data_IF_861792022765
#
_entry.id   IF_861792022765
#
_cell.length_a   1.000
_cell.length_b   1.000
_cell.length_c   1.000
_cell.angle_alpha   90.00
_cell.angle_beta   90.00
_cell.angle_gamma   90.00
#
_symmetry.space_group_name_H-M   'P 1'
#
loop_
_entity.id
_entity.type
_entity.pdbx_description
1 polymer ?
#
# COMPACT_ATOMS: atom_id res chain seq x y z
N UNK A 1 -17.56 -2.17 -12.86
CA UNK A 1 -17.12 -3.31 -11.61
C UNK A 1 -17.98 -2.87 -10.93
N UNK A 2 -18.12 -4.01 -9.57
CA UNK A 2 -18.76 -2.96 -8.26
C UNK A 2 -17.95 -2.69 -7.29
N UNK A 3 -17.93 -1.21 -6.62
CA UNK A 3 -16.65 -0.99 -6.07
C UNK A 3 -16.03 -1.61 -5.12
N UNK A 4 -16.55 -3.19 -4.44
CA UNK A 4 -15.75 -3.58 -3.47
C UNK A 4 -15.13 -4.31 -3.60
N UNK A 5 -15.26 -4.89 -5.74
CA UNK A 5 -14.36 -5.50 -6.39
C UNK A 5 -13.37 -4.86 -6.63
N UNK A 6 -13.49 -3.69 -6.94
CA UNK A 6 -11.86 -2.54 -7.13
C UNK A 6 -11.39 -2.29 -6.15
N UNK A 7 -11.63 -2.02 -4.77
CA UNK A 7 -11.44 -2.27 -3.40
C UNK A 7 -10.39 -3.34 -3.02
N UNK A 8 -11.06 -4.42 -3.30
CA UNK A 8 -10.14 -5.87 -3.26
C UNK A 8 -9.12 -5.58 -4.38
N UNK A 9 -9.59 -5.47 -5.30
CA UNK A 9 -7.97 -5.62 -6.54
C UNK A 9 -7.04 -4.87 -5.64
N UNK A 10 -7.59 -3.21 -6.09
CA UNK A 10 -6.12 -2.21 -5.46
C UNK A 10 -5.61 -2.48 -4.18
N UNK A 11 -6.22 -3.05 -3.15
CA UNK A 11 -5.65 -3.68 -1.85
C UNK A 11 -4.76 -4.46 -1.96
N UNK A 12 -4.96 -5.84 -2.82
CA UNK A 12 -4.38 -6.33 -3.23
C UNK A 12 -3.15 -6.29 -3.69
N UNK A 13 -2.88 -5.58 -4.96
CA UNK A 13 -1.76 -5.13 -5.47
C UNK A 13 -0.86 -3.74 -4.45
N UNK A 14 -1.83 -3.22 -3.58
CA UNK A 14 -1.33 -2.47 -2.68
C UNK A 14 -0.43 -3.08 -1.28
N UNK A 15 -0.64 -4.43 -1.42
CA UNK A 15 -0.07 -5.56 -0.19
C UNK A 15 1.06 -6.19 -1.46
N UNK A 16 0.84 -6.61 -2.69
CA UNK A 16 1.42 -7.06 -3.59
C UNK A 16 3.30 -6.25 -3.95
N UNK A 17 2.55 -4.87 -4.05
CA UNK A 17 3.74 -3.64 -3.98
C UNK A 17 3.96 -3.20 -3.06
N UNK A 18 3.59 -3.22 -1.68
CA UNK A 18 4.30 -3.10 -0.94
C UNK A 18 5.68 -4.34 -0.33
N UNK A 19 5.14 -5.03 -0.80
CA UNK A 19 6.45 -6.45 -0.34
C UNK A 19 7.45 -6.12 -1.27
N UNK A 20 6.71 -5.90 -2.57
CA UNK A 20 8.36 -5.78 -3.18
C UNK A 20 9.30 -4.58 -3.13
N UNK A 21 8.13 -3.30 -2.59
CA UNK A 21 8.96 -2.17 -1.86
C UNK A 21 10.05 -2.45 -0.86
N UNK A 22 9.31 -3.33 0.32
CA UNK A 22 10.34 -3.54 1.36
C UNK A 22 11.30 -4.67 0.99
N UNK A 23 11.34 -5.55 0.31
CA UNK A 23 12.27 -5.85 -0.64
C UNK A 23 13.41 -4.80 -0.96
N UNK A 24 13.12 -4.23 -1.76
CA UNK A 24 14.02 -3.42 -2.16
C UNK A 24 14.28 -2.72 -1.41
N UNK A 25 13.69 -2.18 -0.42
CA UNK A 25 14.23 -1.11 1.26
C UNK A 25 15.91 -1.99 1.65
N UNK A 26 15.33 -3.75 1.88
CA UNK A 26 16.26 -4.02 2.39
C UNK A 26 17.60 -4.07 1.71
N UNK A 27 17.50 -4.31 -0.06
CA UNK A 27 18.80 -4.68 -0.91
C UNK A 27 19.02 -2.80 -0.89
N UNK A 28 18.73 -2.19 -0.82
CA UNK A 28 19.49 -0.78 -0.95
C UNK A 28 20.24 -0.02 0.49
N UNK A 29 19.78 -1.05 1.39
CA UNK A 29 19.86 -0.99 2.59
C UNK A 29 19.06 0.18 3.46
N UNK A 30 18.12 0.83 3.18
CA UNK A 30 17.23 1.39 3.59
C UNK A 30 16.21 0.78 5.07
N UNK A 31 16.47 -0.49 4.82
CA UNK A 31 16.15 -1.65 6.21
C UNK A 31 17.07 -1.96 6.23
N UNK A 32 17.12 -3.05 7.72
CA UNK A 32 18.34 -3.30 7.90
C UNK A 32 18.12 -5.57 7.39
N UNK A 33 17.05 -5.63 6.78
CA UNK A 33 16.86 -6.74 6.65
C UNK A 33 17.25 -8.04 7.29
N UNK A 34 16.81 -7.87 8.52
CA UNK A 34 16.97 -8.24 9.86
C UNK A 34 15.87 -9.40 10.59
N UNK A 35 15.45 -9.88 11.13
CA UNK A 35 13.98 -10.41 11.96
C UNK A 35 12.95 -9.34 12.01
N UNK A 36 13.60 -8.43 12.97
CA UNK A 36 12.63 -7.24 13.13
C UNK A 36 12.03 -6.58 11.47
N UNK A 37 12.22 -7.10 10.52
CA UNK A 37 11.32 -7.07 9.29
C UNK A 37 10.71 -8.08 9.27
N UNK A 38 10.65 -9.43 9.83
CA UNK A 38 9.73 -10.32 9.93
C UNK A 38 8.01 -9.22 10.43
N UNK A 39 7.88 -8.35 11.17
CA UNK A 39 6.76 -7.87 12.09
C UNK A 39 5.96 -7.53 10.89
N UNK A 40 6.36 -7.12 9.50
CA UNK A 40 5.49 -6.63 8.43
C UNK A 40 4.69 -7.80 8.35
N UNK A 41 5.06 -9.01 8.17
CA UNK A 41 4.55 -9.96 7.94
C UNK A 41 2.83 -10.36 8.44
N UNK A 42 2.72 -10.51 9.61
CA UNK A 42 1.68 -10.19 10.62
C UNK A 42 0.66 -8.85 10.27
N UNK A 43 1.13 -7.78 9.63
CA UNK A 43 0.48 -6.15 9.67
C UNK A 43 -0.17 -6.94 8.04
N UNK A 44 0.62 -7.54 7.29
CA UNK A 44 0.03 -8.58 5.69
C UNK A 44 -1.14 -9.28 5.68
N UNK A 45 -0.78 -10.25 7.07
CA UNK A 45 -1.68 -10.91 7.03
C UNK A 45 -2.85 -10.51 7.60
N UNK A 46 -3.10 -9.51 8.22
CA UNK A 46 -4.40 -8.67 8.93
C UNK A 46 -5.09 -8.09 7.60
N UNK A 47 -3.81 -7.56 7.43
CA UNK A 47 -4.52 -6.41 5.99
C UNK A 47 -5.24 -7.23 4.93
N UNK A 48 -4.87 -8.19 4.39
CA UNK A 48 -5.36 -9.81 3.70
C UNK A 48 -6.25 -10.22 4.33
N UNK A 49 -6.30 -10.25 5.38
CA UNK A 49 -7.28 -11.09 5.65
C UNK A 49 -8.67 -9.71 5.97
N UNK A 50 -8.56 -8.99 6.14
CA UNK A 50 -9.29 -7.66 5.68
C UNK A 50 -9.86 -7.52 4.78
N UNK A 51 -9.13 -7.48 3.40
CA UNK A 51 -9.64 -7.50 2.43
C UNK A 51 -10.53 -8.16 1.77
N UNK A 52 -9.83 -9.39 2.05
CA UNK A 52 -10.50 -10.98 1.45
C UNK A 52 -11.40 -11.43 2.39
N UNK A 53 -11.45 -11.47 3.66
CA UNK A 53 -12.67 -12.18 4.68
C UNK A 53 -13.58 -11.19 5.36
N UNK A 54 -13.10 -10.23 5.32
CA UNK A 54 -14.03 -8.93 5.76
C UNK A 54 -14.34 -7.99 4.72
N UNK A 55 -14.09 -7.94 3.37
CA UNK A 55 -14.66 -7.46 2.54
C UNK A 55 -15.77 -7.02 2.40
N UNK A 56 -16.42 -5.52 2.34
CA UNK A 56 -17.64 -5.06 2.42
C UNK A 56 -18.25 -4.91 3.70
N UNK A 57 -17.59 -4.86 4.92
CA UNK A 57 -17.97 -5.16 6.27
C UNK A 57 -17.12 -3.83 6.78
N UNK A 58 -17.71 -2.97 7.91
CA UNK A 58 -17.32 -1.84 8.09
C UNK A 58 -15.65 -2.31 8.82
N UNK A 59 -15.47 -3.06 9.63
CA UNK A 59 -13.97 -3.63 9.84
C UNK A 59 -13.15 -3.35 8.44
N UNK A 60 -13.25 -4.08 7.48
CA UNK A 60 -12.50 -4.95 6.50
C UNK A 60 -12.27 -3.15 5.82
N UNK A 61 -13.59 -2.15 5.25
CA UNK A 61 -13.03 -1.07 4.90
C UNK A 61 -12.01 -0.46 6.21
N UNK A 62 -12.01 -0.39 7.29
CA UNK A 62 -11.39 0.42 8.50
C UNK A 62 -9.79 -0.55 8.22
N UNK A 63 -10.03 -2.14 8.29
CA UNK A 63 -8.34 -1.94 7.57
C UNK A 63 -7.64 -2.30 6.16
N UNK A 64 -8.65 -1.91 5.69
CA UNK A 64 -8.25 -1.49 4.24
C UNK A 64 -7.80 0.12 4.25
N UNK A 65 -8.37 1.24 4.47
CA UNK A 65 -8.07 2.37 4.91
C UNK A 65 -6.75 2.46 5.39
N UNK A 66 -6.27 1.76 6.57
CA UNK A 66 -5.29 2.07 6.87
C UNK A 66 -4.23 1.59 6.29
N UNK A 67 -4.11 0.31 5.93
CA UNK A 67 -3.29 -0.15 5.10
C UNK A 67 -3.06 0.14 4.04
N UNK A 68 -4.08 1.57 3.55
CA UNK A 68 -3.40 2.40 2.37
C UNK A 68 -3.19 3.37 2.49
N UNK A 69 -3.74 3.66 3.75
CA UNK A 69 -2.75 5.57 4.50
C UNK A 69 -1.19 4.98 4.72
N UNK A 70 -1.15 3.53 5.28
CA UNK A 70 0.72 3.30 5.35
C UNK A 70 1.27 3.27 4.16
N UNK A 71 0.44 2.63 3.24
CA UNK A 71 1.10 3.06 1.65
C UNK A 71 1.46 3.83 0.99
N UNK A 72 0.44 5.01 1.45
CA UNK A 72 0.74 6.07 0.60
C UNK A 72 1.78 6.87 1.51
N UNK A 73 2.07 7.02 3.17
CA UNK A 73 3.25 7.75 3.37
C UNK A 73 4.37 7.06 2.75
N UNK A 74 4.61 5.87 2.19
CA UNK A 74 5.82 5.28 1.62
C UNK A 74 6.51 6.15 0.70
N UNK A 75 5.83 6.29 -0.77
CA UNK A 75 6.10 7.67 -1.77
C UNK A 75 6.38 8.79 -1.19
N UNK A 76 5.89 9.20 -0.34
CA UNK A 76 5.64 10.45 0.38
C UNK A 76 7.60 10.37 0.87
N UNK A 77 7.56 9.45 1.46
CA UNK A 77 9.06 8.84 2.68
C UNK A 77 10.36 9.78 1.84
N UNK A 78 10.16 8.47 0.79
CA UNK A 78 11.26 8.20 -0.03
C UNK A 78 11.23 9.52 -0.72
N UNK A 79 10.20 9.96 -1.76
CA UNK A 79 10.51 11.44 -2.59
C UNK A 79 10.60 12.85 -1.74
N UNK A 80 10.36 13.02 -0.48
CA UNK A 80 10.80 13.64 0.54
C UNK A 80 12.59 14.22 0.28
N UNK A 81 12.94 15.70 0.31
CA UNK A 81 14.57 16.23 0.33
C UNK A 81 14.73 15.86 -0.91
N UNK A 82 16.17 14.99 -1.28
CA UNK A 82 16.78 14.63 -2.31
C UNK A 82 15.72 13.84 -3.50
N UNK A 83 14.72 13.30 -2.91
CA UNK A 83 14.24 12.08 -3.39
C UNK A 83 14.16 11.39 -3.94
N UNK A 84 14.08 10.43 -5.05
CA UNK A 84 14.60 9.20 -5.60
C UNK A 84 15.18 9.19 -7.09
N UNK A 85 15.53 11.05 -7.42
CA UNK A 85 15.93 11.19 -8.84
C UNK A 85 17.52 11.28 -8.69
N UNK A 86 17.83 12.07 -9.93
CA UNK A 86 19.52 12.22 -10.09
C UNK A 86 20.06 12.87 -8.67
N UNK A 87 19.67 13.97 -7.84
CA UNK A 87 19.82 14.47 -7.03
C UNK A 87 20.16 13.68 -5.75
N UNK A 88 19.33 12.60 -5.84
CA UNK A 88 19.73 11.39 -4.90
C UNK A 88 20.74 10.32 -4.73
N UNK A 89 21.23 10.18 -6.02
CA UNK A 89 21.95 8.58 -7.04
C UNK A 89 20.78 7.58 -6.80
N UNK A 90 19.83 7.47 -6.57
CA UNK A 90 19.39 6.71 -6.63
C UNK A 90 18.66 6.78 -8.03
N UNK A 91 18.82 7.47 -9.12
CA UNK A 91 17.95 7.05 -10.50
C UNK A 91 19.54 6.57 -10.88
N UNK A 92 20.47 6.35 -11.01
CA UNK A 92 21.98 5.89 -11.64
C UNK A 92 22.31 4.47 -10.65
N UNK A 93 21.21 3.89 -9.46
CA UNK A 93 21.68 2.53 -9.10
C UNK A 93 20.89 1.61 -10.13
N UNK A 94 21.61 0.38 -9.69
CA UNK A 94 20.98 -1.00 -10.21
C UNK A 94 19.26 -1.11 -9.55
N UNK A 95 18.41 -1.92 -11.13
CA UNK A 95 16.92 -1.68 -10.35
C UNK A 95 16.53 -0.44 -9.99
N UNK A 96 17.13 1.11 -10.19
CA UNK A 96 16.59 2.27 -9.78
C UNK A 96 14.84 2.53 -10.26
N UNK A 97 14.73 1.96 -11.74
CA UNK A 97 13.40 1.71 -12.79
C UNK A 97 12.37 1.01 -11.88
N UNK A 98 12.52 -0.47 -11.40
CA UNK A 98 11.60 -0.82 -10.27
C UNK A 98 11.37 -0.25 -8.83
N UNK A 99 12.30 0.45 -8.31
CA UNK A 99 12.10 0.85 -6.93
C UNK A 99 10.93 2.09 -7.46
N UNK A 100 11.77 2.78 -8.57
CA UNK A 100 10.94 4.58 -8.46
C UNK A 100 9.43 3.86 -8.74
N UNK A 101 9.24 2.91 -10.12
CA UNK A 101 7.94 2.28 -10.17
C UNK A 101 6.83 2.01 -9.37
N UNK A 102 7.57 1.28 -8.25
CA UNK A 102 7.05 0.45 -7.60
C UNK A 102 6.34 1.57 -6.42
N UNK A 103 7.04 2.68 -5.98
CA UNK A 103 6.88 3.87 -5.44
C UNK A 103 5.35 4.18 -5.78
N UNK A 104 5.21 4.93 -7.40
CA UNK A 104 4.53 5.03 -8.38
C UNK A 104 3.18 4.43 -8.11
N UNK A 105 3.27 2.99 -8.41
CA UNK A 105 1.98 2.20 -8.27
C UNK A 105 1.37 1.77 -7.27
N UNK A 106 2.70 1.31 -5.55
CA UNK A 106 1.94 1.73 -4.87
C UNK A 106 0.62 3.47 -4.65
N UNK A 107 1.61 4.37 -4.41
CA UNK A 107 1.52 5.58 -4.23
C UNK A 107 -0.43 5.57 -5.10
N UNK A 108 -0.60 4.97 -6.39
CA UNK A 108 -1.96 5.16 -7.45
C UNK A 108 -2.40 3.69 -6.52
N UNK A 109 -2.10 3.22 -6.35
CA UNK A 109 -3.17 2.38 -5.79
C UNK A 109 -4.03 2.16 -4.16
N UNK A 110 -2.61 2.63 -3.43
CA UNK A 110 -3.26 3.40 -2.43
C UNK A 110 -4.08 4.33 -2.13
N UNK A 111 -3.94 5.61 -2.88
CA UNK A 111 -4.72 6.90 -3.05
C UNK A 111 -6.10 6.38 -3.43
N UNK A 112 -6.52 5.43 -4.64
CA UNK A 112 -7.09 5.22 -5.01
C UNK A 112 -8.45 3.85 -3.90
N UNK A 113 -7.68 3.19 -3.23
CA UNK A 113 -8.20 2.51 -2.56
C UNK A 113 -8.79 3.38 -0.96
N UNK A 114 -7.66 4.40 -0.67
CA UNK A 114 -8.53 5.42 0.39
C UNK A 114 -9.68 6.32 0.03
N UNK A 115 -10.04 6.41 -1.38
CA UNK A 115 -11.23 7.03 -1.67
C UNK A 115 -12.18 6.03 -1.96
N UNK A 116 -12.10 4.45 -2.43
CA UNK A 116 -13.01 3.45 -2.31
C UNK A 116 -13.34 3.41 -0.85
N UNK A 117 -12.54 2.73 0.38
CA UNK A 117 -12.63 2.35 1.57
C UNK A 117 -13.69 3.55 2.31
N UNK A 118 -13.43 4.76 1.59
CA UNK A 118 -14.11 6.22 2.68
C UNK A 118 -15.34 6.18 2.11
N UNK A 119 -15.86 5.75 0.53
CA UNK A 119 -16.96 5.74 0.02
C UNK A 119 -17.86 4.55 0.41
N UNK A 120 -16.77 2.99 0.68
CA UNK A 120 -17.61 1.94 1.36
C UNK A 120 -18.19 2.37 2.81
N UNK A 121 -17.85 2.94 3.79
CA UNK A 121 -18.21 3.17 5.02
C UNK A 121 -18.65 4.31 4.88
N UNK A 122 -18.81 5.37 3.92
CA UNK A 122 -20.10 6.10 3.89
C UNK A 122 -21.48 5.62 3.51
N UNK A 123 -20.93 4.49 2.88
CA UNK A 123 -22.54 3.86 2.00
C UNK A 123 -23.36 3.17 3.05
N UNK A 124 -22.03 2.50 3.93
CA UNK A 124 -22.43 1.76 5.07
C UNK A 124 -23.67 2.67 6.45
N UNK A 125 -22.64 3.80 6.24
CA UNK A 125 -23.57 5.14 7.50
C UNK A 125 -25.28 5.01 7.08
N UNK A 126 -25.07 5.03 5.39
CA UNK A 126 -26.42 5.74 5.23
C UNK A 126 -27.34 4.37 4.57
N UNK A 127 -27.38 2.97 5.34
CA UNK A 127 -28.13 2.10 5.25
C UNK A 127 -28.73 1.36 3.76
N UNK A 128 -27.82 2.12 3.07
CA UNK A 128 -28.00 1.78 1.21
C UNK A 128 -27.25 0.49 1.53
N UNK A 129 -28.22 -0.80 1.26
CA UNK A 129 -27.61 -2.29 0.74
C UNK A 129 -27.49 -2.21 -0.39
N UNK A 130 -26.30 -2.63 -0.73
CA UNK A 130 -25.69 -2.96 -1.61
C UNK A 130 -25.93 -4.16 -2.66
#
# INVERSE_FOLDING_TARGET
>A
MKHSVMLTITSLLSILFFTFHLADDIIRGFEKGGVYNLTAVPIFVVWLYGTLVLGERRSGYIIMLLGSLLSLAVPVLHMKGKGVGVASGIANSSGAFFFIWTLIALGVTALFSIILSVRGLWSLRRGQSR
#
